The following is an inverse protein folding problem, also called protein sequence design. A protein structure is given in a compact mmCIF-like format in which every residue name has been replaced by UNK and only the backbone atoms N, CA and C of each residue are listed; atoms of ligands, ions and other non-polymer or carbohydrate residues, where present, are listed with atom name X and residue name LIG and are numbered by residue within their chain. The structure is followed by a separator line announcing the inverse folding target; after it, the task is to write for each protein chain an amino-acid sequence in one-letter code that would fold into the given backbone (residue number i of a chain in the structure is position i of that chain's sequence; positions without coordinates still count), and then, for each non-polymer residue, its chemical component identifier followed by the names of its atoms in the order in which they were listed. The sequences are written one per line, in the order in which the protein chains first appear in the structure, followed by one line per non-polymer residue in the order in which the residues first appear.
data_IF_676596713482
#
_entry.id   IF_676596713482
#
_cell.length_a   1.000
_cell.length_b   1.000
_cell.length_c   1.000
_cell.angle_alpha   90.00
_cell.angle_beta   90.00
_cell.angle_gamma   90.00
#
_symmetry.space_group_name_H-M   'P 1'
#
loop_
_entity.id
_entity.type
_entity.pdbx_description
1 polymer ?
#
# COMPACT_ATOMS: atom_id res chain seq x y z
N UNK A 1 15.12 -18.48 -12.28
CA UNK A 1 15.81 -19.05 -13.71
C UNK A 1 18.13 -18.44 -13.39
N UNK A 2 18.33 -19.42 -14.00
CA UNK A 2 20.08 -18.69 -13.76
C UNK A 2 20.23 -17.58 -15.11
N UNK A 3 21.29 -16.63 -14.56
CA UNK A 3 21.65 -15.43 -14.99
C UNK A 3 23.04 -15.57 -15.04
N UNK A 4 23.86 -15.38 -16.21
CA UNK A 4 25.11 -15.05 -16.28
C UNK A 4 25.12 -13.70 -15.85
N UNK A 5 25.74 -12.86 -15.25
CA UNK A 5 26.52 -11.45 -14.52
C UNK A 5 27.63 -11.29 -16.19
N UNK A 6 27.20 -10.41 -16.58
CA UNK A 6 28.42 -9.85 -17.79
C UNK A 6 28.68 -8.51 -16.90
N UNK A 7 30.31 -8.56 -16.19
CA UNK A 7 30.92 -7.07 -16.26
C UNK A 7 31.35 -6.94 -17.47
N UNK A 8 31.40 -5.29 -17.93
CA UNK A 8 31.94 -4.87 -19.29
C UNK A 8 33.50 -5.86 -19.13
N UNK A 9 34.10 -6.46 -19.73
CA UNK A 9 35.78 -7.39 -19.82
C UNK A 9 36.05 -8.00 -18.65
N UNK A 10 34.96 -9.27 -18.16
CA UNK A 10 35.23 -10.22 -17.02
C UNK A 10 37.06 -10.70 -17.22
N UNK A 11 37.61 -10.55 -18.28
CA UNK A 11 38.82 -11.25 -19.03
C UNK A 11 39.88 -10.43 -18.04
N UNK A 12 39.89 -9.00 -17.76
CA UNK A 12 40.85 -7.84 -17.57
C UNK A 12 40.46 -7.33 -15.74
N UNK A 13 39.38 -7.96 -15.41
CA UNK A 13 38.95 -7.19 -14.56
C UNK A 13 39.50 -7.71 -13.13
N UNK A 14 39.92 -6.49 -12.35
CA UNK A 14 41.29 -6.35 -11.22
C UNK A 14 40.29 -7.73 -10.13
N UNK A 15 39.27 -7.52 -10.17
CA UNK A 15 37.87 -7.83 -9.00
C UNK A 15 37.66 -9.19 -9.58
N UNK A 16 38.81 -10.14 -9.95
CA UNK A 16 37.57 -11.13 -10.54
C UNK A 16 37.85 -12.49 -10.07
N UNK A 17 38.57 -12.94 -8.71
CA UNK A 17 39.32 -13.71 -7.92
C UNK A 17 38.14 -13.59 -6.85
N UNK A 18 37.85 -12.32 -6.71
CA UNK A 18 36.91 -12.08 -5.61
C UNK A 18 35.41 -12.07 -6.08
N UNK A 19 34.63 -11.90 -7.45
CA UNK A 19 34.17 -11.90 -7.80
C UNK A 19 33.27 -13.13 -8.29
N UNK A 20 34.81 -14.61 -9.03
CA UNK A 20 33.99 -15.20 -9.58
C UNK A 20 34.46 -16.49 -8.91
N UNK A 21 35.24 -16.13 -8.41
CA UNK A 21 36.80 -17.50 -7.43
C UNK A 21 37.30 -18.50 -8.70
N UNK A 22 37.12 -19.28 -8.20
CA UNK A 22 37.55 -20.46 -9.56
C UNK A 22 37.33 -20.79 -10.65
N UNK A 23 35.78 -19.67 -10.91
CA UNK A 23 35.26 -19.95 -12.30
C UNK A 23 35.33 -18.75 -13.18
N UNK A 24 35.48 -19.05 -14.51
CA UNK A 24 35.47 -17.85 -15.32
C UNK A 24 34.28 -16.99 -15.70
N UNK A 25 33.67 -16.80 -14.88
CA UNK A 25 32.53 -16.18 -14.66
C UNK A 25 31.44 -15.99 -12.94
N UNK A 26 31.12 -14.92 -12.70
CA UNK A 26 29.88 -15.26 -11.63
C UNK A 26 28.82 -15.74 -12.28
N UNK A 27 27.97 -17.04 -11.40
CA UNK A 27 26.89 -17.50 -11.98
C UNK A 27 25.85 -16.71 -10.51
N UNK A 28 25.11 -16.05 -10.96
CA UNK A 28 23.98 -15.48 -10.13
C UNK A 28 22.17 -16.79 -9.86
N UNK A 29 22.23 -16.89 -9.38
CA UNK A 29 21.04 -18.30 -9.24
C UNK A 29 19.92 -16.69 -9.24
N UNK A 30 19.02 -16.87 -9.59
CA UNK A 30 17.82 -16.02 -9.35
C UNK A 30 16.52 -16.76 -9.27
N UNK A 31 15.72 -16.09 -8.31
CA UNK A 31 14.26 -17.19 -8.04
C UNK A 31 13.41 -17.07 -9.39
N UNK A 32 12.19 -17.44 -9.46
CA UNK A 32 11.66 -17.52 -10.18
C UNK A 32 10.68 -16.01 -10.72
N UNK A 33 11.00 -15.25 -9.80
CA UNK A 33 10.30 -14.21 -9.81
C UNK A 33 11.12 -12.88 -10.74
N UNK A 34 12.38 -12.92 -10.91
CA UNK A 34 12.91 -11.95 -11.57
C UNK A 34 12.41 -11.11 -12.40
N UNK A 35 12.18 -11.47 -13.52
CA UNK A 35 10.94 -11.28 -14.70
C UNK A 35 10.23 -10.31 -14.39
N UNK A 36 9.39 -10.49 -13.27
CA UNK A 36 8.38 -9.12 -12.30
C UNK A 36 9.22 -8.53 -11.27
N UNK A 37 10.25 -8.27 -11.02
CA UNK A 37 11.09 -7.57 -10.57
C UNK A 37 12.21 -6.89 -11.50
N UNK A 38 12.97 -7.35 -12.89
CA UNK A 38 12.74 -6.60 -13.86
C UNK A 38 11.81 -5.99 -14.33
N UNK A 39 10.91 -6.05 -14.93
CA UNK A 39 9.87 -5.61 -15.44
C UNK A 39 9.42 -3.95 -14.67
N UNK A 40 8.95 -4.41 -13.20
CA UNK A 40 8.41 -3.81 -11.88
C UNK A 40 9.76 -2.32 -12.20
N UNK A 41 11.09 -2.82 -11.95
CA UNK A 41 12.03 -1.87 -12.12
C UNK A 41 12.07 -1.01 -13.14
N UNK A 42 12.02 -1.65 -14.72
CA UNK A 42 11.37 -0.81 -15.63
C UNK A 42 10.39 0.03 -15.70
N UNK A 43 9.51 -0.20 -14.95
CA UNK A 43 8.33 0.53 -15.04
C UNK A 43 8.66 1.86 -14.16
N UNK A 44 9.73 1.64 -12.75
CA UNK A 44 10.52 2.39 -12.19
C UNK A 44 10.77 3.42 -12.65
N UNK A 45 11.75 3.25 -13.60
CA UNK A 45 13.00 3.93 -14.23
C UNK A 45 11.82 4.78 -15.43
N UNK A 46 10.42 4.56 -16.32
CA UNK A 46 9.52 5.38 -16.94
C UNK A 46 9.23 6.47 -15.78
N UNK A 47 9.20 8.09 -16.59
CA UNK A 47 8.58 8.92 -16.18
C UNK A 47 7.31 8.74 -15.72
N UNK A 48 6.59 8.49 -16.50
CA UNK A 48 4.71 7.83 -16.00
C UNK A 48 4.90 7.23 -14.62
N UNK A 49 5.73 5.94 -14.59
CA UNK A 49 5.87 5.55 -13.31
C UNK A 49 6.46 5.96 -12.40
N UNK A 50 7.34 7.54 -12.17
CA UNK A 50 7.94 7.82 -11.54
C UNK A 50 6.77 8.91 -10.98
N UNK A 51 5.65 9.97 -11.48
CA UNK A 51 4.81 10.48 -11.37
C UNK A 51 3.72 9.77 -10.59
N UNK A 52 3.41 8.54 -11.24
CA UNK A 52 2.65 7.52 -10.84
C UNK A 52 3.02 7.22 -9.10
N UNK A 53 4.12 6.51 -8.64
CA UNK A 53 4.98 6.53 -7.21
C UNK A 53 4.46 7.66 -6.63
N UNK A 54 5.31 8.96 -7.10
CA UNK A 54 4.85 10.24 -6.42
C UNK A 54 3.58 9.91 -5.69
N UNK A 55 2.46 10.11 -6.13
CA UNK A 55 1.40 10.13 -5.90
C UNK A 55 0.82 9.25 -4.41
N UNK A 56 1.43 8.19 -4.97
CA UNK A 56 1.46 6.53 -3.57
C UNK A 56 2.25 7.32 -2.46
N UNK A 57 2.99 7.94 -2.31
CA UNK A 57 4.09 8.65 -1.11
C UNK A 57 2.96 8.91 -0.51
N UNK A 58 2.02 9.64 -1.07
CA UNK A 58 1.20 10.68 -0.16
C UNK A 58 -0.08 10.11 -0.05
N UNK A 59 -0.50 8.75 -0.39
CA UNK A 59 -2.35 8.16 -0.43
C UNK A 59 -1.72 7.45 0.16
N UNK A 60 -0.15 6.43 0.36
CA UNK A 60 -0.43 5.31 1.09
C UNK A 60 0.36 5.32 2.60
N UNK A 61 1.32 6.55 2.42
CA UNK A 61 1.70 6.52 4.01
C UNK A 61 1.17 7.17 4.98
N UNK A 62 -0.20 7.81 4.65
CA UNK A 62 -0.89 9.08 5.58
C UNK A 62 -1.34 7.64 6.30
N UNK A 63 -2.52 6.69 5.78
CA UNK A 63 -3.08 5.36 6.47
C UNK A 63 -2.54 4.67 7.10
N UNK A 64 -1.19 4.05 6.63
CA UNK A 64 -0.53 3.66 7.43
C UNK A 64 0.32 4.11 9.00
N UNK A 65 0.54 5.42 8.90
CA UNK A 65 1.12 6.12 10.01
C UNK A 65 -0.12 6.42 10.63
N UNK A 66 -1.50 6.61 10.58
CA UNK A 66 -2.52 6.88 11.06
C UNK A 66 -2.64 5.62 11.62
N UNK A 67 -2.85 4.44 11.23
CA UNK A 67 -3.06 2.62 11.75
C UNK A 67 -1.92 2.99 13.08
N UNK A 68 -1.23 3.13 12.68
CA UNK A 68 0.40 2.97 13.92
C UNK A 68 0.12 3.94 14.42
N UNK A 69 0.32 4.86 14.58
CA UNK A 69 0.35 6.16 15.44
C UNK A 69 -1.01 6.63 16.31
N UNK A 70 -1.72 6.77 15.79
CA UNK A 70 -3.12 7.26 16.24
C UNK A 70 -3.69 6.40 16.57
N UNK A 71 -4.14 4.92 15.45
CA UNK A 71 -4.72 3.94 15.99
C UNK A 71 -4.04 2.88 16.90
N UNK A 72 -2.80 3.26 17.14
CA UNK A 72 -1.78 2.04 18.57
C UNK A 72 -1.63 1.27 17.61
N UNK A 73 -1.93 0.42 16.76
CA UNK A 73 -2.24 -0.54 16.13
C UNK A 73 -0.37 -0.89 15.52
N UNK A 74 0.02 -1.53 16.91
CA UNK A 74 1.52 -1.69 16.42
C UNK A 74 1.92 -3.38 16.14
N UNK A 75 1.02 -4.52 16.70
CA UNK A 75 1.40 -6.31 16.63
C UNK A 75 -0.04 -6.30 16.69
N UNK A 76 -0.09 -7.85 16.00
CA UNK A 76 -1.37 -8.42 15.84
C UNK A 76 -1.86 -9.33 17.28
N UNK A 77 -2.70 -9.28 17.90
CA UNK A 77 -3.20 -9.94 18.80
C UNK A 77 -3.22 -11.38 18.55
N UNK A 78 -3.41 -12.01 17.54
CA UNK A 78 -4.16 -13.30 16.77
C UNK A 78 -2.95 -13.99 15.90
N UNK A 79 -2.32 -15.20 16.27
CA UNK A 79 -1.56 -16.01 15.48
C UNK A 79 -2.35 -16.76 14.20
N UNK A 80 -1.68 -17.17 13.08
CA UNK A 80 -2.15 -17.58 11.66
C UNK A 80 -2.53 -16.53 10.47
N UNK A 81 -2.40 -17.29 9.36
CA UNK A 81 -2.19 -15.96 8.54
C UNK A 81 -4.10 -15.38 8.47
N UNK A 82 -4.71 -16.36 8.70
CA UNK A 82 -6.17 -16.04 8.37
C UNK A 82 -7.11 -15.64 9.31
N UNK A 83 -6.14 -15.53 10.77
CA UNK A 83 -7.11 -14.49 11.80
C UNK A 83 -6.15 -12.90 12.40
N UNK A 84 -5.27 -13.36 11.54
CA UNK A 84 -4.21 -11.78 11.24
C UNK A 84 -4.67 -10.79 9.85
N UNK A 85 -5.47 -11.93 9.00
CA UNK A 85 -5.97 -11.06 7.84
C UNK A 85 -7.55 -10.83 8.48
N UNK A 86 -8.16 -11.15 9.27
CA UNK A 86 -8.95 -10.61 9.99
C UNK A 86 -9.32 -9.64 10.92
N UNK A 87 -7.96 -9.38 11.42
CA UNK A 87 -8.17 -8.51 12.53
C UNK A 87 -7.08 -7.12 11.13
N UNK A 88 -6.48 -7.06 10.77
CA UNK A 88 -6.37 -6.38 9.35
C UNK A 88 -7.57 -5.64 9.13
N UNK A 89 -8.35 -6.32 8.49
CA UNK A 89 -9.78 -5.92 7.52
C UNK A 89 -10.11 -5.19 8.61
N UNK A 90 -10.57 -5.31 9.67
CA UNK A 90 -11.06 -5.20 10.71
C UNK A 90 -10.60 -3.12 11.38
N UNK A 91 -9.24 -3.13 11.22
CA UNK A 91 -8.58 -2.05 11.57
C UNK A 91 -8.70 -1.27 10.27
N UNK A 92 -8.26 -2.07 9.04
CA UNK A 92 -8.83 -0.92 7.71
C UNK A 92 -10.34 -0.70 7.52
N UNK A 93 -10.78 -1.41 8.42
CA UNK A 93 -12.63 -0.82 8.01
C UNK A 93 -13.14 0.51 9.17
N UNK A 94 -12.25 0.17 10.10
CA UNK A 94 -12.58 1.46 11.56
C UNK A 94 -11.65 2.94 10.56
N UNK A 95 -10.66 2.29 10.48
CA UNK A 95 -9.46 4.04 9.58
C UNK A 95 -10.61 4.41 8.80
N UNK A 96 -10.99 3.31 7.80
CA UNK A 96 -11.62 3.77 6.35
C UNK A 96 -13.45 4.74 7.12
N UNK A 97 -13.70 3.96 7.69
CA UNK A 97 -15.30 4.78 8.49
C UNK A 97 -14.67 6.05 9.15
N UNK A 98 -13.99 6.09 10.06
CA UNK A 98 -13.56 7.36 10.27
C UNK A 98 -12.99 8.77 9.25
N UNK A 99 -12.30 8.12 7.93
CA UNK A 99 -12.12 9.11 6.92
C UNK A 99 -13.48 9.42 6.09
N UNK A 100 -14.47 8.56 6.38
CA UNK A 100 -15.71 8.22 5.27
C UNK A 100 -16.76 9.37 6.28
N UNK A 101 -16.79 8.95 7.55
CA UNK A 101 -17.01 10.43 8.75
C UNK A 101 -16.57 11.70 9.19
N UNK A 102 -15.31 12.31 8.67
CA UNK A 102 -14.49 13.36 8.48
C UNK A 102 -15.41 14.49 7.37
N UNK A 103 -15.18 13.35 6.27
CA UNK A 103 -15.58 13.83 4.88
C UNK A 103 -17.20 14.04 4.89
N UNK A 104 -17.75 13.15 5.58
CA UNK A 104 -19.60 13.64 5.32
C UNK A 104 -19.99 14.40 6.70
N UNK A 105 -18.96 14.89 7.55
CA UNK A 105 -18.91 15.59 8.77
C UNK A 105 -19.46 17.35 7.99
N UNK A 106 -18.12 17.40 6.71
CA UNK A 106 -18.51 19.02 6.47
C UNK A 106 -19.74 18.76 5.15
N UNK A 107 -20.38 17.71 5.44
CA UNK A 107 -21.79 17.66 4.27
C UNK A 107 -22.78 17.64 5.93
N UNK A 108 -22.75 17.39 6.97
CA UNK A 108 -23.59 17.58 7.86
C UNK A 108 -24.40 17.97 8.35
N UNK A 109 -23.94 19.72 7.57
CA UNK A 109 -25.02 20.81 7.45
C UNK A 109 -26.22 20.55 6.54
N UNK A 110 -26.08 19.54 5.41
CA UNK A 110 -27.34 19.59 4.68
C UNK A 110 -27.58 18.17 4.96
N UNK A 111 -27.48 16.94 6.46
CA UNK A 111 -27.83 16.20 6.58
C UNK A 111 -29.07 16.86 8.27
N UNK A 112 -28.62 18.20 8.60
CA UNK A 112 -29.52 18.93 9.11
C UNK A 112 -30.57 19.19 8.70
N UNK A 113 -30.58 19.43 7.43
CA UNK A 113 -31.99 20.10 6.56
C UNK A 113 -33.09 18.92 6.38
N UNK A 114 -32.64 17.44 6.70
CA UNK A 114 -33.51 16.55 6.67
C UNK A 114 -34.08 16.25 7.88
N UNK A 115 -33.27 16.34 8.88
CA UNK A 115 -33.89 16.26 10.53
C UNK A 115 -35.40 17.63 10.24
N UNK A 116 -35.34 18.40 9.53
CA UNK A 116 -36.54 19.26 9.56
C UNK A 116 -37.34 18.73 8.82
N UNK A 117 -37.24 17.88 7.46
CA UNK A 117 -38.19 17.41 7.00
C UNK A 117 -39.04 16.31 7.25
N UNK A 118 -38.60 15.12 8.19
CA UNK A 118 -39.09 14.44 9.02
C UNK A 118 -40.12 15.07 10.12
N UNK A 119 -39.55 15.99 10.72
CA UNK A 119 -40.16 16.50 12.28
C UNK A 119 -41.48 17.18 11.49
N UNK A 120 -41.21 17.91 10.36
CA UNK A 120 -42.71 18.43 9.83
C UNK A 120 -43.57 17.61 9.71
N UNK A 121 -43.34 16.35 8.45
CA UNK A 121 -44.23 15.22 8.49
C UNK A 121 -44.99 14.76 9.48
N UNK A 122 -43.83 14.44 10.42
CA UNK A 122 -44.58 14.03 11.75
C UNK A 122 -45.58 15.10 12.72
N UNK A 123 -45.27 16.28 12.30
CA UNK A 123 -46.43 17.02 12.69
C UNK A 123 -47.95 17.48 12.18
N UNK A 124 -47.75 17.25 10.59
CA UNK A 124 -49.09 17.57 9.70
C UNK A 124 -50.33 15.85 10.16
N UNK A 125 -49.66 14.96 10.77
CA UNK A 125 -50.44 13.38 10.70
C UNK A 125 -51.68 13.73 11.71
N UNK A 126 -51.15 14.73 12.95
CA UNK A 126 -51.60 15.03 14.34
C UNK A 126 -52.80 16.04 14.30
N UNK A 127 -52.93 16.68 13.73
CA UNK A 127 -54.32 17.24 13.44
C UNK A 127 -55.11 17.15 12.33
N UNK A 128 -55.74 15.71 12.37
CA UNK A 128 -56.63 15.79 11.26
C UNK A 128 -57.57 14.75 11.82
#
# INVERSE_FOLDING_TARGET
QQYSYYGANCGECPFREECAGKSKKRKITSDDYEAERRRMAGKMCSENGKVEYKKRKETVEWPFGNIKQNMKFREFHTRGIENVRMEHNLVCTAHNLRVMWGKLGGSVAALGNIKGLVANFAFRRASM
#
